data_IF_680106638167
#
_entry.id   IF_680106638167
#
_cell.length_a   1.000
_cell.length_b   1.000
_cell.length_c   1.000
_cell.angle_alpha   90.00
_cell.angle_beta   90.00
_cell.angle_gamma   90.00
#
_symmetry.space_group_name_H-M   'P 1'
#
loop_
_entity.id
_entity.type
_entity.pdbx_description
1 polymer ?
#
# COMPACT_ATOMS: atom_id res chain seq x y z
N UNK A 1 12.47 11.47 -7.66
CA UNK A 1 14.04 11.82 -6.36
C UNK A 1 14.27 10.76 -6.36
N UNK A 2 15.37 10.66 -5.87
CA UNK A 2 16.79 9.92 -5.72
C UNK A 2 16.65 9.47 -4.16
N UNK A 3 16.48 8.30 -3.69
CA UNK A 3 16.76 7.88 -2.49
C UNK A 3 18.07 6.57 -2.26
N UNK A 4 18.54 6.31 -1.36
CA UNK A 4 19.99 5.50 -1.77
C UNK A 4 20.10 4.90 -3.21
N UNK A 5 20.15 5.83 -3.51
CA UNK A 5 21.22 5.60 -5.10
C UNK A 5 20.22 5.28 -6.14
N UNK A 6 18.91 4.83 -5.69
CA UNK A 6 17.48 4.34 -6.77
C UNK A 6 16.79 5.52 -7.29
N UNK A 7 16.09 5.27 -8.14
CA UNK A 7 15.28 7.04 -8.56
C UNK A 7 13.91 6.11 -8.55
N UNK A 8 12.70 7.09 -7.51
CA UNK A 8 11.76 7.11 -7.42
C UNK A 8 10.93 8.25 -8.16
N UNK A 9 9.84 7.92 -8.17
CA UNK A 9 8.86 9.12 -8.60
C UNK A 9 7.99 9.17 -7.05
N UNK A 10 8.14 10.86 -7.44
CA UNK A 10 7.57 11.38 -6.12
C UNK A 10 6.07 11.50 -5.79
N UNK A 11 5.20 11.17 -5.23
CA UNK A 11 3.58 10.74 -4.65
C UNK A 11 2.83 11.82 -5.10
N UNK A 12 3.84 13.11 -4.12
CA UNK A 12 3.29 14.28 -4.35
C UNK A 12 3.44 15.40 -5.56
N UNK A 13 4.16 14.75 -6.48
CA UNK A 13 4.03 15.44 -7.73
C UNK A 13 2.71 15.32 -8.29
N UNK A 14 1.78 15.90 -8.62
CA UNK A 14 0.72 15.96 -9.79
C UNK A 14 0.54 15.74 -10.83
N UNK A 15 1.60 15.52 -11.50
CA UNK A 15 2.34 15.43 -13.10
C UNK A 15 2.23 13.94 -12.69
N UNK A 16 3.22 13.68 -11.75
CA UNK A 16 3.42 11.98 -11.65
C UNK A 16 2.30 11.15 -11.49
N UNK A 17 1.28 11.27 -10.30
CA UNK A 17 -0.13 10.88 -10.43
C UNK A 17 -1.30 11.10 -11.48
N UNK A 18 -0.78 12.21 -12.41
CA UNK A 18 -1.45 12.12 -13.73
C UNK A 18 -0.96 11.34 -14.31
N UNK A 19 0.53 10.74 -14.72
CA UNK A 19 0.97 9.66 -15.64
C UNK A 19 0.51 8.41 -14.95
N UNK A 20 0.22 8.38 -13.60
CA UNK A 20 0.10 6.86 -13.49
C UNK A 20 -1.04 6.43 -13.42
N UNK A 21 -2.63 7.59 -13.33
CA UNK A 21 -3.58 7.30 -14.12
C UNK A 21 -3.91 7.07 -14.63
N UNK A 22 -3.30 8.15 -15.94
CA UNK A 22 -3.95 7.67 -17.90
C UNK A 22 -2.83 6.56 -17.77
N UNK A 23 -1.81 5.97 -17.03
CA UNK A 23 -1.13 4.84 -17.66
C UNK A 23 -2.76 3.58 -17.05
N UNK A 24 -3.13 3.40 -15.95
CA UNK A 24 -4.14 2.43 -15.28
C UNK A 24 -5.30 2.96 -16.58
N UNK A 25 -5.98 4.05 -16.67
CA UNK A 25 -6.75 4.15 -18.07
C UNK A 25 -6.21 3.46 -18.97
N UNK A 26 -5.39 3.40 -19.65
CA UNK A 26 -4.64 2.88 -21.01
C UNK A 26 -4.95 1.53 -20.98
N UNK A 27 -4.26 0.80 -19.96
CA UNK A 27 -4.47 -0.64 -19.49
C UNK A 27 -5.64 -0.91 -19.55
N UNK A 28 -6.60 -0.67 -18.80
CA UNK A 28 -8.38 -0.98 -18.18
C UNK A 28 -8.94 -0.67 -19.83
N UNK A 29 -8.81 0.62 -20.28
CA UNK A 29 -9.28 0.20 -21.61
C UNK A 29 -9.24 -0.58 -22.96
N UNK A 30 -7.63 -0.73 -23.06
CA UNK A 30 -6.70 -1.65 -24.67
C UNK A 30 -6.48 -2.88 -23.91
N UNK A 31 -6.87 -3.49 -22.92
CA UNK A 31 -6.57 -5.01 -22.47
C UNK A 31 -7.66 -5.44 -21.76
N UNK A 32 -7.92 -6.63 -21.94
CA UNK A 32 -9.55 -7.46 -21.36
C UNK A 32 -8.79 -8.13 -19.68
N UNK A 33 -8.72 -7.08 -18.86
CA UNK A 33 -8.05 -7.16 -17.58
C UNK A 33 -9.50 -7.15 -16.52
N UNK A 34 -9.27 -8.31 -15.56
CA UNK A 34 -10.33 -8.19 -14.88
C UNK A 34 -9.95 -7.73 -13.58
N UNK A 35 -8.78 -7.08 -13.39
CA UNK A 35 -8.31 -5.64 -12.25
C UNK A 35 -6.90 -5.49 -12.44
N UNK A 36 -6.72 -3.90 -11.69
CA UNK A 36 -5.71 -3.56 -11.06
C UNK A 36 -5.52 -4.05 -10.11
N UNK A 37 -3.87 -4.02 -9.94
CA UNK A 37 -3.32 -4.48 -8.54
C UNK A 37 -2.13 -3.47 -7.83
N UNK A 38 -2.12 -2.49 -7.17
CA UNK A 38 -0.77 -2.49 -6.29
C UNK A 38 -0.13 -3.04 -5.44
N UNK A 39 0.85 -2.34 -5.23
CA UNK A 39 1.84 -3.04 -4.19
C UNK A 39 2.04 -1.77 -3.29
N UNK A 40 3.10 -2.16 -2.43
CA UNK A 40 3.15 -1.07 -0.88
C UNK A 40 3.78 0.02 -1.49
N UNK A 41 4.61 -0.24 -2.48
CA UNK A 41 5.54 1.24 -2.84
C UNK A 41 5.17 2.33 -2.60
N UNK A 42 4.40 3.37 -1.67
CA UNK A 42 4.28 4.41 -2.37
C UNK A 42 5.10 5.65 -1.70
N UNK A 43 5.75 5.24 -0.43
CA UNK A 43 7.21 6.46 0.13
C UNK A 43 8.20 5.14 -0.11
N UNK A 44 9.22 5.81 -0.76
CA UNK A 44 10.61 4.96 -0.43
C UNK A 44 11.20 5.03 0.75
N UNK A 45 10.71 5.89 1.73
CA UNK A 45 11.78 6.72 3.00
C UNK A 45 10.98 7.91 3.49
N UNK A 46 10.96 7.66 4.89
CA UNK A 46 10.61 9.16 5.46
C UNK A 46 11.58 10.33 5.34
N UNK A 47 12.44 10.37 4.67
CA UNK A 47 13.43 11.64 4.19
C UNK A 47 12.66 12.75 4.17
N UNK A 48 12.89 13.61 4.58
CA UNK A 48 12.07 15.28 4.52
C UNK A 48 12.31 15.63 3.00
N UNK A 49 13.71 15.24 2.35
CA UNK A 49 13.91 16.30 0.85
C UNK A 49 13.08 15.36 -0.13
N UNK A 50 12.49 14.35 0.05
CA UNK A 50 11.98 13.81 -0.71
C UNK A 50 10.57 14.57 -1.92
N UNK A 51 10.30 15.20 -0.93
CA UNK A 51 9.07 16.27 -0.92
C UNK A 51 9.39 17.67 -0.65
N UNK A 52 10.39 17.96 -0.32
CA UNK A 52 10.04 19.44 0.46
C UNK A 52 9.82 20.34 -0.17
N UNK A 53 9.66 20.73 -1.61
CA UNK A 53 9.57 21.43 -2.70
C UNK A 53 7.99 21.62 -2.86
N UNK A 54 7.55 19.93 -2.66
CA UNK A 54 5.80 20.16 -2.68
C UNK A 54 5.08 20.61 -1.72
N UNK A 55 5.65 20.19 -0.33
CA UNK A 55 5.52 20.48 1.30
C UNK A 55 5.41 22.23 1.10
N UNK A 56 6.23 22.69 0.76
CA UNK A 56 6.67 24.30 0.92
C UNK A 56 5.64 24.69 0.18
N UNK A 57 5.29 24.94 -0.76
CA UNK A 57 4.20 25.01 -1.86
C UNK A 57 2.26 25.21 -0.79
N UNK A 58 2.71 23.72 -0.27
CA UNK A 58 1.23 23.85 0.11
C UNK A 58 1.09 24.27 1.56
N UNK A 59 2.39 24.82 2.28
CA UNK A 59 2.17 25.34 4.10
C UNK A 59 2.09 27.01 2.93
N UNK A 60 2.53 27.25 2.21
CA UNK A 60 2.74 28.97 1.63
C UNK A 60 0.91 28.90 1.13
N UNK A 61 0.35 27.99 0.83
CA UNK A 61 -0.96 28.00 -0.15
C UNK A 61 -1.97 28.41 1.52
N UNK A 62 -1.45 28.39 2.47
CA UNK A 62 -2.24 28.34 3.97
C UNK A 62 -2.31 26.62 4.10
N UNK A 63 -1.91 25.80 3.39
CA UNK A 63 -2.08 24.23 4.18
C UNK A 63 -1.71 23.99 5.62
N UNK A 64 -2.21 23.61 6.23
CA UNK A 64 -1.62 23.12 8.37
C UNK A 64 -1.36 21.62 8.43
N UNK A 65 -1.62 21.16 7.36
CA UNK A 65 -1.78 19.60 7.40
C UNK A 65 -0.29 19.01 8.22
N UNK A 66 0.43 18.30 9.13
CA UNK A 66 1.58 17.89 9.18
C UNK A 66 2.05 17.27 8.06
N UNK A 67 3.31 17.17 8.02
CA UNK A 67 4.57 16.57 6.80
C UNK A 67 3.89 14.88 6.64
N UNK A 68 3.54 14.38 7.73
CA UNK A 68 3.05 12.99 7.90
C UNK A 68 1.69 12.79 7.11
N UNK A 69 0.67 13.96 7.87
CA UNK A 69 -0.52 13.82 7.34
C UNK A 69 -0.60 14.28 5.81
N UNK A 70 -0.04 15.32 5.33
CA UNK A 70 0.07 15.50 3.96
C UNK A 70 0.88 14.73 2.83
N UNK A 71 1.75 13.66 3.31
CA UNK A 71 2.22 12.91 2.38
C UNK A 71 0.76 11.87 2.14
N UNK A 72 0.17 11.35 3.48
CA UNK A 72 -0.94 10.30 3.23
C UNK A 72 -1.96 11.08 2.60
N UNK A 73 -2.13 12.38 2.41
CA UNK A 73 -3.50 12.86 1.94
C UNK A 73 -2.87 12.62 -0.01
N UNK A 74 -1.91 12.66 0.17
CA UNK A 74 -1.54 12.83 -1.47
C UNK A 74 -1.45 11.57 -1.49
N UNK A 75 -1.09 10.44 -1.07
CA UNK A 75 -1.20 8.84 -1.71
C UNK A 75 -2.23 9.22 -1.46
N UNK A 76 -3.53 9.10 -0.74
CA UNK A 76 -5.14 8.62 -0.59
C UNK A 76 -5.70 9.26 -2.37
N UNK A 77 -5.13 10.92 -2.36
CA UNK A 77 -5.72 11.42 -3.51
C UNK A 77 -4.81 10.67 -4.62
N UNK A 78 -4.02 9.78 -5.40
CA UNK A 78 -3.52 8.73 -5.98
C UNK A 78 -4.43 7.44 -6.02
N UNK A 79 -4.63 7.01 -5.14
CA UNK A 79 -5.84 6.01 -4.91
C UNK A 79 -6.77 6.15 -5.19
N UNK A 80 -7.52 7.20 -4.64
CA UNK A 80 -9.05 7.58 -5.14
C UNK A 80 -9.25 8.14 -6.94
N UNK A 81 -8.29 8.72 -7.14
CA UNK A 81 -8.02 9.24 -8.89
C UNK A 81 -7.85 7.78 -9.67
N UNK A 82 -6.85 6.70 -8.70
CA UNK A 82 -6.47 5.71 -10.00
C UNK A 82 -8.10 5.04 -9.86
N UNK A 83 -8.62 4.31 -8.54
CA UNK A 83 -10.19 3.72 -8.42
C UNK A 83 -11.35 4.14 -9.56
N UNK A 84 -11.47 5.74 -9.24
CA UNK A 84 -11.99 6.25 -10.10
C UNK A 84 -11.97 6.23 -11.35
N UNK A 85 -10.89 5.83 -11.85
CA UNK A 85 -10.46 5.76 -13.09
C UNK A 85 -10.75 4.58 -13.95
N UNK A 86 -10.45 3.30 -13.21
CA UNK A 86 -10.93 1.94 -13.27
C UNK A 86 -12.39 1.92 -13.46
N UNK A 87 -13.14 2.50 -12.32
CA UNK A 87 -14.25 2.45 -12.70
C UNK A 87 -14.97 2.79 -13.81
N UNK A 88 -14.67 4.52 -14.07
CA UNK A 88 -15.05 4.84 -15.33
C UNK A 88 -14.71 4.27 -16.53
N UNK A 89 -13.53 3.52 -16.68
CA UNK A 89 -13.35 2.75 -18.01
C UNK A 89 -13.92 1.29 -17.99
N UNK A 90 -13.92 0.32 -16.83
CA UNK A 90 -14.91 -0.85 -16.69
C UNK A 90 -15.09 -0.50 -15.18
N UNK A 91 -16.86 -0.75 -15.13
CA UNK A 91 -17.12 -1.04 -13.57
C UNK A 91 -16.94 -2.27 -13.27
N UNK A 92 -17.00 -3.22 -13.92
CA UNK A 92 -16.52 -4.88 -13.63
C UNK A 92 -15.22 -4.88 -13.37
N UNK A 93 -14.02 -4.26 -13.64
CA UNK A 93 -12.75 -4.22 -13.24
C UNK A 93 -12.13 -3.79 -11.95
N UNK A 94 -11.54 -4.77 -10.91
CA UNK A 94 -11.62 -4.58 -10.05
C UNK A 94 -10.03 -3.40 -9.73
N UNK A 95 -10.13 -2.79 -8.52
CA UNK A 95 -8.77 -2.17 -8.22
C UNK A 95 -8.67 -2.79 -6.60
N UNK A 96 -7.55 -3.39 -6.76
CA UNK A 96 -6.89 -3.81 -5.35
C UNK A 96 -5.47 -2.95 -4.62
N UNK A 97 -5.79 -3.02 -3.38
CA UNK A 97 -3.88 -2.54 -3.20
C UNK A 97 -3.33 -3.69 -1.93
N UNK A 98 -2.17 -4.06 -2.45
CA UNK A 98 -1.57 -5.02 -1.35
C UNK A 98 -0.63 -4.33 -0.30
N UNK A 99 -1.13 -3.47 0.70
CA UNK A 99 -0.32 -2.73 1.68
C UNK A 99 0.66 -3.89 2.85
N UNK A 100 1.62 -3.37 3.54
CA UNK A 100 2.58 -3.99 4.37
C UNK A 100 1.49 -4.27 5.76
N UNK A 101 2.64 -5.86 5.98
CA UNK A 101 1.08 -6.48 6.81
C UNK A 101 1.11 -5.06 8.22
N UNK A 102 1.71 -4.65 8.69
CA UNK A 102 2.09 -3.35 9.86
C UNK A 102 0.87 -2.55 9.66
N UNK A 103 0.00 -2.49 10.07
CA UNK A 103 -0.83 -0.78 9.67
C UNK A 103 -0.72 0.16 10.29
N UNK A 104 0.24 0.02 11.68
CA UNK A 104 1.23 1.42 11.89
C UNK A 104 2.32 1.65 10.86
N UNK A 105 3.16 0.52 10.31
CA UNK A 105 3.90 0.66 9.46
C UNK A 105 3.99 1.19 7.78
N UNK A 106 2.69 1.04 8.14
CA UNK A 106 2.17 1.43 6.49
C UNK A 106 1.56 2.79 6.59
N UNK A 107 1.29 3.15 8.22
CA UNK A 107 0.42 4.50 8.14
C UNK A 107 2.20 5.83 8.59
N UNK A 108 3.04 5.07 9.04
CA UNK A 108 4.23 5.88 9.74
C UNK A 108 5.27 5.79 8.73
N UNK A 109 5.41 4.86 8.32
CA UNK A 109 6.68 5.15 7.49
C UNK A 109 6.55 4.99 6.04
N UNK A 110 5.90 4.16 5.32
CA UNK A 110 5.10 3.84 4.29
C UNK A 110 3.80 5.18 3.16
N UNK A 111 3.30 6.38 4.63
CA UNK A 111 2.47 7.42 4.16
C UNK A 111 1.18 6.30 3.52
N UNK A 112 0.80 5.33 3.79
CA UNK A 112 -0.36 4.60 3.18
C UNK A 112 -1.02 4.14 4.43
N UNK A 113 -2.56 5.41 4.11
CA UNK A 113 -3.39 5.50 4.98
C UNK A 113 -4.59 4.15 4.95
N UNK A 114 -4.02 3.15 5.44
CA UNK A 114 -4.46 1.88 4.84
C UNK A 114 -6.27 2.28 5.81
N UNK A 115 -6.08 2.60 7.12
CA UNK A 115 -6.82 2.82 7.95
C UNK A 115 -8.39 3.51 7.35
N UNK A 116 -7.91 4.16 6.52
CA UNK A 116 -8.98 4.91 5.39
C UNK A 116 -9.36 4.16 4.30
N UNK A 117 -8.41 3.60 3.60
CA UNK A 117 -8.86 2.35 2.36
C UNK A 117 -9.94 1.47 2.90
N UNK A 118 -9.69 1.21 4.12
CA UNK A 118 -10.29 -0.23 4.65
C UNK A 118 -11.76 0.45 5.17
N UNK A 119 -11.83 1.39 5.95
CA UNK A 119 -13.24 2.05 6.65
C UNK A 119 -13.94 2.79 5.47
N UNK A 120 -13.61 3.56 4.34
CA UNK A 120 -14.26 3.82 3.13
C UNK A 120 -14.41 3.55 2.15
N UNK A 121 -15.42 3.50 1.40
CA UNK A 121 -15.30 3.80 0.19
C UNK A 121 -15.05 4.40 -1.27
N UNK A 122 -14.88 3.96 -1.77
CA UNK A 122 -14.21 5.06 -3.17
C UNK A 122 -12.39 4.85 -3.02
N UNK A 123 -11.73 3.77 -2.76
CA UNK A 123 -10.67 3.99 -2.58
C UNK A 123 -10.05 2.79 -3.24
N UNK A 124 -10.81 1.36 -2.99
CA UNK A 124 -10.59 0.02 -3.30
C UNK A 124 -11.71 -0.95 -3.86
N UNK A 125 -11.25 -1.85 -4.10
CA UNK A 125 -12.42 -2.87 -4.35
C UNK A 125 -11.95 -3.93 -3.08
N UNK A 126 -10.97 -4.30 -2.76
CA UNK A 126 -10.22 -5.17 -1.97
C UNK A 126 -8.77 -4.82 -1.47
N UNK A 127 -8.62 -5.19 -0.20
CA UNK A 127 -7.12 -4.92 0.51
C UNK A 127 -6.77 -6.67 0.76
N UNK A 128 -5.09 -6.60 0.28
CA UNK A 128 -4.59 -8.25 0.45
C UNK A 128 -3.70 -7.57 1.17
N UNK A 129 -3.23 -7.41 2.27
CA UNK A 129 -1.97 -7.03 3.33
C UNK A 129 -0.90 -8.28 3.25
N UNK A 130 0.20 -8.29 2.96
CA UNK A 130 1.24 -8.63 2.85
C UNK A 130 1.83 -9.75 4.05
N UNK A 131 0.81 -10.78 4.46
CA UNK A 131 1.21 -11.46 6.04
C UNK A 131 2.02 -12.46 5.61
N UNK A 132 3.48 -11.99 5.43
CA UNK A 132 4.67 -12.95 4.93
C UNK A 132 5.05 -13.38 6.29
N UNK A 133 4.62 -13.77 7.02
CA UNK A 133 4.57 -13.97 8.35
C UNK A 133 4.00 -15.49 8.78
N UNK A 134 5.05 -15.99 9.91
CA UNK A 134 4.36 -17.18 10.51
C UNK A 134 3.95 -16.98 12.18
N UNK A 135 3.14 -18.20 12.49
CA UNK A 135 2.40 -18.13 13.39
C UNK A 135 3.43 -17.80 14.78
N UNK A 136 4.60 -17.66 14.56
CA UNK A 136 5.69 -17.77 15.78
C UNK A 136 6.64 -16.37 15.56
N UNK A 137 6.10 -15.63 14.85
CA UNK A 137 6.49 -14.79 14.41
C UNK A 137 6.57 -13.73 15.99
N UNK A 138 7.32 -12.84 16.10
CA UNK A 138 7.82 -12.05 17.39
C UNK A 138 6.89 -10.97 17.12
N UNK A 139 7.33 -10.60 16.35
CA UNK A 139 6.98 -8.85 15.80
C UNK A 139 5.55 -8.87 15.08
N UNK A 140 5.25 -9.82 13.95
CA UNK A 140 3.49 -9.43 13.23
C UNK A 140 2.99 -11.29 12.92
N UNK A 141 3.01 -12.14 14.60
CA UNK A 141 2.31 -13.12 14.29
C UNK A 141 0.93 -13.33 13.05
N UNK A 142 0.86 -14.17 12.64
CA UNK A 142 0.45 -14.44 11.97
C UNK A 142 -1.08 -14.23 11.91
N UNK A 143 -1.64 -15.07 12.68
CA UNK A 143 -3.07 -14.76 13.55
C UNK A 143 -3.79 -13.93 14.14
N UNK A 144 -2.33 -12.97 14.99
CA UNK A 144 -3.33 -11.92 15.34
C UNK A 144 -2.91 -10.87 14.24
N UNK A 145 -2.45 -10.67 13.56
CA UNK A 145 -2.11 -10.01 12.06
C UNK A 145 -3.40 -10.11 11.40
N UNK A 146 -3.86 -11.20 11.05
CA UNK A 146 -4.63 -11.21 10.09
C UNK A 146 -6.12 -10.94 10.78
N UNK A 147 -6.01 -11.19 12.23
CA UNK A 147 -7.22 -10.37 13.35
C UNK A 147 -7.38 -9.08 13.52
N UNK A 148 -5.93 -8.21 13.29
CA UNK A 148 -6.00 -7.19 13.23
C UNK A 148 -6.66 -6.49 11.71
N UNK A 149 -6.25 -6.94 10.26
CA UNK A 149 -6.75 -6.87 9.26
C UNK A 149 -8.50 -7.02 9.10
N UNK A 150 -9.05 -8.12 9.91
CA UNK A 150 -10.02 -8.60 9.46
C UNK A 150 -11.04 -7.71 10.81
N UNK A 151 -10.69 -6.77 11.40
CA UNK A 151 -11.47 -6.08 12.25
C UNK A 151 -11.38 -4.64 12.27
N UNK A 152 -10.00 -4.22 11.38
CA UNK A 152 -10.33 -3.00 10.44
C UNK A 152 -10.85 -2.72 9.27
N UNK A 153 -11.28 -4.12 8.68
CA UNK A 153 -11.74 -3.26 6.67
C UNK A 153 -13.58 -3.86 7.00
N UNK A 154 -13.97 -2.47 6.65
CA UNK A 154 -15.03 -2.85 6.99
C UNK A 154 -15.75 -2.50 5.42
N UNK A 155 -14.82 -1.22 4.64
CA UNK A 155 -15.58 -0.87 3.50
C UNK A 155 -15.06 -1.44 1.77
N UNK A 156 -14.55 -2.71 2.16
CA UNK A 156 -14.09 -3.49 1.00
C UNK A 156 -13.74 -5.01 1.39
N UNK A 157 -13.40 -5.68 0.40
CA UNK A 157 -13.20 -7.64 0.29
C UNK A 157 -11.58 -7.32 1.19
N UNK A 158 -11.30 -8.66 1.48
CA UNK A 158 -10.59 -8.78 2.72
C UNK A 158 -9.59 -10.02 1.74
N UNK A 159 -8.47 -10.00 1.69
CA UNK A 159 -7.52 -11.21 0.94
C UNK A 159 -6.71 -11.15 2.00
N UNK A 160 -5.74 -12.79 1.89
CA UNK A 160 -4.39 -12.61 3.13
C UNK A 160 -3.58 -12.64 2.14
N UNK A 161 -2.26 -12.03 1.55
CA UNK A 161 -0.82 -12.07 0.97
C UNK A 161 -0.42 -12.84 1.89
N UNK A 162 0.30 -14.43 0.74
CA UNK A 162 0.94 -15.47 2.00
C UNK A 162 2.31 -15.69 1.24
N UNK A 163 3.32 -15.73 2.32
CA UNK A 163 5.01 -16.09 1.49
C UNK A 163 4.94 -17.22 1.27
N UNK A 164 4.84 -17.72 -0.21
CA UNK A 164 4.83 -18.91 -0.51
C UNK A 164 6.50 -19.37 -0.97
N UNK A 165 7.12 -18.00 -1.17
CA UNK A 165 8.45 -18.30 -1.09
C UNK A 165 9.35 -18.59 -0.25
N UNK A 166 9.04 -18.63 0.72
CA UNK A 166 9.53 -18.48 2.28
C UNK A 166 9.52 -19.99 2.37
N UNK A 167 8.35 -20.57 1.79
CA UNK A 167 8.07 -22.67 2.11
C UNK A 167 9.71 -23.05 2.25
N UNK A 168 10.17 -23.99 3.08
CA UNK A 168 11.28 -24.60 3.14
C UNK A 168 12.97 -23.57 3.60
N UNK A 169 12.48 -22.52 3.81
CA UNK A 169 13.39 -21.90 3.91
C UNK A 169 13.16 -21.15 5.42
N UNK A 170 14.31 -20.70 6.52
CA UNK A 170 14.81 -20.33 7.45
C UNK A 170 14.29 -18.54 7.13
N UNK A 171 13.38 -17.91 8.24
CA UNK A 171 13.05 -16.94 7.65
C UNK A 171 14.03 -15.90 9.34
N UNK A 172 15.10 -15.02 9.45
CA UNK A 172 15.98 -14.78 9.89
C UNK A 172 15.64 -13.74 10.66
N UNK A 173 14.31 -12.93 10.21
CA UNK A 173 13.83 -11.55 11.11
C UNK A 173 12.73 -12.46 12.14
N UNK A 174 12.14 -13.52 11.93
CA UNK A 174 11.09 -14.41 12.64
C UNK A 174 11.35 -14.33 14.24
N UNK A 175 12.43 -14.24 14.71
CA UNK A 175 13.12 -14.78 16.10
C UNK A 175 12.62 -15.95 16.60
N UNK A 176 11.51 -16.17 17.41
CA UNK A 176 11.10 -17.96 17.78
C UNK A 176 10.29 -18.43 16.75
N UNK A 177 9.93 -17.64 15.70
CA UNK A 177 9.44 -18.30 14.44
C UNK A 177 10.82 -18.37 13.32
N UNK A 178 11.93 -18.80 13.64
CA UNK A 178 12.70 -18.63 12.39
C UNK A 178 12.86 -20.06 11.52
N UNK A 179 12.40 -20.95 12.25
CA UNK A 179 12.60 -22.64 11.81
C UNK A 179 11.41 -22.51 11.29
N UNK A 180 10.11 -21.88 11.49
CA UNK A 180 8.64 -22.26 11.04
C UNK A 180 8.65 -22.82 9.71
N UNK A 181 9.01 -21.63 8.32
CA UNK A 181 8.38 -22.03 7.33
C UNK A 181 9.39 -23.29 6.71
N UNK A 182 10.55 -23.91 7.64
CA UNK A 182 11.48 -24.50 7.01
C UNK A 182 10.99 -26.06 7.31
N UNK A 183 10.31 -26.44 8.35
CA UNK A 183 9.72 -27.42 9.31
C UNK A 183 8.54 -27.66 9.22
N UNK A 184 7.60 -26.94 9.04
CA UNK A 184 6.22 -26.92 8.72
C UNK A 184 6.14 -27.61 7.15
N UNK A 185 6.29 -29.13 7.03
CA UNK A 185 5.78 -29.86 5.82
C UNK A 185 4.91 -29.87 5.32
N UNK A 186 3.71 -29.67 5.92
CA UNK A 186 2.04 -29.51 5.93
C UNK A 186 1.30 -28.66 4.61
#
# INVERSE_FOLDING_TARGET
>A
VIVNKKIYFNPASKAVQKRIVSGVREIVKNYPVDGIHFDDYFYPDTDKKIDTKQYAVYCADGGNLSLGDWRRSRVNDLIRAVYKAVKEENQSCTFGISPAAGIANDRDSLYADVETWATQKGYCDYLCPQVYFGFLNDTLPFMKTVKDWRDLVTACDLYIGLPLYKCGKADAYAGRGKAEFRENKN
#
